data_IF_024732307200
#
_entry.id   IF_024732307200
#
_cell.length_a   1.000
_cell.length_b   1.000
_cell.length_c   1.000
_cell.angle_alpha   90.00
_cell.angle_beta   90.00
_cell.angle_gamma   90.00
#
_symmetry.space_group_name_H-M   'P 1'
#
loop_
_entity.id
_entity.type
_entity.pdbx_description
1 polymer ?
#
# COMPACT_ATOMS: atom_id res chain seq x y z
N UNK A 1 19.92 5.60 6.46
CA UNK A 1 19.23 4.59 6.94
C UNK A 1 18.56 4.01 5.79
N UNK A 2 18.79 2.43 5.60
CA UNK A 2 18.23 1.85 4.70
C UNK A 2 17.23 0.82 4.97
N UNK A 3 15.95 1.50 4.41
CA UNK A 3 14.27 0.98 4.49
C UNK A 3 14.34 -0.33 3.78
N UNK A 4 14.99 -0.88 4.69
CA UNK A 4 15.48 -2.78 3.72
C UNK A 4 14.99 -3.59 4.97
N UNK A 5 13.90 -3.96 4.85
CA UNK A 5 13.97 -5.77 5.70
C UNK A 5 12.81 -6.08 5.36
N UNK A 6 11.12 -5.77 5.17
CA UNK A 6 10.17 -6.66 4.90
C UNK A 6 9.81 -6.54 3.00
N UNK A 7 10.79 -5.78 2.43
CA UNK A 7 10.78 -5.89 0.84
C UNK A 7 11.85 -7.78 0.52
N UNK A 8 12.27 -8.04 1.00
CA UNK A 8 13.12 -9.12 1.11
C UNK A 8 12.36 -10.46 1.22
N UNK A 9 11.42 -10.80 1.84
CA UNK A 9 10.95 -12.06 1.98
C UNK A 9 10.07 -12.44 1.35
N UNK A 10 9.04 -11.37 0.38
CA UNK A 10 8.40 -11.88 -0.70
C UNK A 10 8.87 -11.62 -2.59
N UNK A 11 8.49 -12.51 -3.34
CA UNK A 11 8.89 -12.76 -4.67
C UNK A 11 8.37 -11.52 -5.44
N UNK A 12 9.05 -10.47 -6.00
CA UNK A 12 8.05 -9.30 -6.34
C UNK A 12 8.15 -9.43 -7.81
N UNK A 13 6.47 -9.49 -7.95
CA UNK A 13 5.45 -9.25 -8.79
C UNK A 13 6.47 -9.32 -10.38
N UNK A 14 6.65 -9.47 -11.46
CA UNK A 14 7.35 -8.93 -12.69
C UNK A 14 5.95 -7.73 -13.41
N UNK A 15 6.58 -6.69 -13.65
CA UNK A 15 6.09 -5.35 -13.83
C UNK A 15 5.93 -4.28 -12.95
N UNK A 16 6.44 -4.64 -11.49
CA UNK A 16 5.72 -3.57 -10.44
C UNK A 16 7.18 -2.49 -10.62
N UNK A 17 8.20 -2.74 -11.18
CA UNK A 17 9.06 -1.46 -11.76
C UNK A 17 8.11 -0.55 -12.54
N UNK A 18 7.03 -0.81 -13.42
CA UNK A 18 6.83 -0.08 -14.55
C UNK A 18 5.28 0.58 -14.04
N UNK A 19 4.67 -0.39 -12.95
CA UNK A 19 3.47 -0.03 -12.88
C UNK A 19 3.45 -0.44 -11.18
N UNK A 20 2.33 0.49 -10.46
CA UNK A 20 1.80 0.03 -9.00
C UNK A 20 1.54 -1.53 -9.17
N UNK A 21 0.72 -1.58 -9.48
CA UNK A 21 -0.13 -2.65 -9.92
C UNK A 21 -0.29 -3.24 -11.78
N UNK A 22 1.02 -4.28 -11.58
CA UNK A 22 0.87 -5.28 -12.55
C UNK A 22 -1.18 -5.61 -12.77
N UNK A 23 -0.84 -5.88 -14.83
CA UNK A 23 -1.81 -6.03 -15.36
C UNK A 23 -2.50 -7.13 -14.78
N UNK A 24 -4.31 -7.25 -14.60
CA UNK A 24 -4.95 -8.53 -14.28
C UNK A 24 -4.70 -8.70 -13.10
N UNK A 25 -5.03 -7.99 -11.56
CA UNK A 25 -5.57 -8.36 -10.55
C UNK A 25 -6.95 -9.21 -10.65
N UNK A 26 -7.09 -10.15 -9.91
CA UNK A 26 -8.41 -10.70 -9.99
C UNK A 26 -9.10 -10.15 -8.46
N UNK A 27 -7.57 -10.48 -7.24
CA UNK A 27 -8.58 -8.90 -6.26
C UNK A 27 -7.63 -8.22 -5.35
N UNK A 28 -8.12 -7.55 -4.73
CA UNK A 28 -7.62 -6.57 -3.53
C UNK A 28 -8.36 -7.19 -2.11
N UNK A 29 -7.15 -7.07 -1.18
CA UNK A 29 -7.33 -7.36 -0.01
C UNK A 29 -7.04 -5.83 0.62
N UNK A 30 -7.32 -4.80 1.51
CA UNK A 30 -6.95 -3.84 1.96
C UNK A 30 -7.06 -4.08 3.22
N UNK A 31 -6.23 -4.10 4.01
CA UNK A 31 -5.63 -3.76 5.73
C UNK A 31 -5.18 -2.78 6.00
N UNK A 32 -5.77 -1.59 7.14
CA UNK A 32 -5.36 -0.67 7.74
C UNK A 32 -4.71 -0.99 9.00
N UNK A 33 -3.88 -0.05 9.20
CA UNK A 33 -3.17 -0.28 10.53
C UNK A 33 -3.00 1.00 11.15
N UNK A 34 -3.15 0.85 12.42
CA UNK A 34 -3.22 2.86 13.20
C UNK A 34 -2.57 2.05 14.04
N UNK A 35 -1.35 3.54 14.49
CA UNK A 35 -0.35 3.60 15.37
C UNK A 35 0.23 5.12 16.00
N UNK A 36 0.96 5.14 17.04
CA UNK A 36 1.43 6.68 17.06
C UNK A 36 2.67 6.94 16.43
N UNK A 37 3.25 5.52 15.92
CA UNK A 37 4.38 6.01 15.00
C UNK A 37 4.14 5.26 13.68
N UNK A 38 3.89 5.15 12.27
CA UNK A 38 4.36 4.23 11.52
C UNK A 38 5.02 4.38 10.54
N UNK A 39 6.11 4.21 10.22
CA UNK A 39 7.08 4.24 9.04
C UNK A 39 6.94 3.56 7.58
N UNK A 40 6.41 3.83 6.79
CA UNK A 40 6.80 3.34 5.78
C UNK A 40 7.56 2.23 5.20
N UNK A 41 7.74 1.31 5.16
CA UNK A 41 8.79 0.35 4.96
C UNK A 41 9.90 -0.43 6.33
N UNK A 42 9.44 0.41 7.56
CA UNK A 42 9.87 -0.48 8.87
C UNK A 42 8.71 -1.83 8.43
N UNK A 43 9.02 -2.81 8.47
CA UNK A 43 7.89 -3.95 8.44
C UNK A 43 6.67 -3.91 9.66
N UNK A 44 6.07 -4.91 9.96
CA UNK A 44 5.32 -4.90 10.92
C UNK A 44 5.64 -5.38 12.03
N UNK A 45 6.81 -6.04 12.12
CA UNK A 45 7.44 -5.88 13.41
C UNK A 45 9.09 -5.34 13.52
N UNK A 46 9.10 -3.89 13.11
CA UNK A 46 10.29 -3.03 13.84
C UNK A 46 10.03 -2.44 15.40
N UNK A 47 10.98 -3.02 15.60
CA UNK A 47 10.78 -2.35 17.13
C UNK A 47 9.81 -0.92 17.79
N UNK A 48 9.22 -0.62 18.35
CA UNK A 48 8.65 0.67 18.54
C UNK A 48 7.11 0.79 19.05
N UNK A 49 6.24 -0.08 18.53
CA UNK A 49 5.07 0.02 18.71
C UNK A 49 4.01 -1.44 17.81
N UNK A 50 2.98 -1.79 18.41
CA UNK A 50 2.19 -2.95 18.29
C UNK A 50 1.08 -1.93 16.97
N UNK A 51 1.68 -2.44 15.66
CA UNK A 51 0.26 -1.78 14.60
C UNK A 51 -1.15 -2.86 15.17
N UNK A 52 -1.61 -1.82 15.36
CA UNK A 52 -3.39 -2.65 15.39
C UNK A 52 -3.97 -2.72 14.04
N UNK A 53 -4.55 -4.04 13.61
CA UNK A 53 -5.44 -3.53 12.38
C UNK A 53 -6.49 -3.53 12.96
N UNK A 54 -6.71 -2.34 12.45
CA UNK A 54 -7.99 -1.84 13.07
C UNK A 54 -9.26 -1.71 11.60
N UNK A 55 -8.87 -2.34 10.04
CA UNK A 55 -9.93 -2.69 9.36
C UNK A 55 -9.45 -3.80 8.17
N UNK A 56 -10.05 -4.20 7.73
CA UNK A 56 -9.68 -4.84 6.55
C UNK A 56 -10.67 -5.40 4.90
N UNK A 57 -10.60 -5.18 4.59
CA UNK A 57 -11.52 -5.67 3.50
C UNK A 57 -11.16 -6.23 1.69
N UNK A 58 -12.21 -6.66 1.21
CA UNK A 58 -11.84 -7.19 -0.04
C UNK A 58 -12.46 -6.20 -1.13
N UNK A 59 -11.61 -6.11 -2.06
CA UNK A 59 -11.83 -5.39 -3.10
C UNK A 59 -11.77 -5.61 -4.16
N UNK A 60 -12.97 -6.13 -5.35
CA UNK A 60 -13.38 -6.89 -6.32
C UNK A 60 -14.11 -6.07 -7.50
N UNK A 61 -14.35 -6.47 -8.70
CA UNK A 61 -15.40 -5.77 -9.62
C UNK A 61 -14.71 -4.16 -10.14
N UNK A 62 -15.64 -3.55 -10.35
CA UNK A 62 -15.89 -2.34 -10.54
C UNK A 62 -15.02 -1.28 -9.62
N UNK A 63 -14.93 -1.76 -8.31
CA UNK A 63 -13.59 -1.12 -7.69
C UNK A 63 -12.76 -1.61 -7.51
N UNK A 64 -12.55 -2.88 -7.75
CA UNK A 64 -10.87 -2.97 -8.23
C UNK A 64 -9.99 -2.43 -9.61
N UNK A 65 -10.88 -2.57 -10.34
CA UNK A 65 -10.42 -1.74 -11.72
C UNK A 65 -10.03 -0.27 -11.56
N UNK A 66 -11.17 0.58 -11.12
CA UNK A 66 -10.67 2.32 -10.02
C UNK A 66 -9.84 1.97 -9.43
N UNK A 67 -9.16 0.54 -8.57
CA UNK A 67 -8.07 1.25 -7.43
C UNK A 67 -7.28 1.09 -8.42
N UNK A 68 -7.06 0.25 -9.40
CA UNK A 68 -6.19 0.09 -9.96
C UNK A 68 -5.38 1.29 -11.11
N UNK A 69 -6.48 1.38 -11.38
CA UNK A 69 -6.31 2.44 -12.43
C UNK A 69 -5.23 3.91 -11.52
N UNK A 70 -6.28 4.19 -10.60
CA UNK A 70 -6.12 5.53 -9.62
C UNK A 70 -4.87 5.61 -9.37
N UNK A 71 -3.93 3.94 -8.54
CA UNK A 71 -2.89 3.84 -8.06
C UNK A 71 -1.74 3.73 -9.42
N UNK A 72 -2.29 3.25 -10.49
CA UNK A 72 -1.10 3.86 -11.69
C UNK A 72 -1.17 4.49 -12.42
N UNK A 73 -1.75 6.06 -12.56
CA UNK A 73 -2.08 6.95 -12.86
C UNK A 73 -0.86 7.92 -11.96
N UNK A 74 -0.58 7.18 -10.47
CA UNK A 74 0.18 8.29 -9.38
C UNK A 74 1.55 8.19 -9.79
N UNK A 75 1.67 9.62 -10.48
CA UNK A 75 3.02 10.41 -10.52
C UNK A 75 4.57 9.79 -9.50
N UNK A 76 5.30 8.95 -10.75
CA UNK A 76 6.43 8.46 -9.96
C UNK A 76 6.81 9.84 -9.05
N UNK A 77 7.44 9.87 -7.53
CA UNK A 77 7.80 10.53 -7.13
C UNK A 77 8.64 10.07 -6.24
N UNK A 78 9.76 11.51 -6.08
CA UNK A 78 10.52 10.78 -4.96
C UNK A 78 10.28 11.21 -3.43
N UNK A 79 10.03 9.93 -2.31
CA UNK A 79 9.45 10.09 -1.59
C UNK A 79 10.25 11.00 -0.01
N UNK A 80 9.41 12.30 -0.11
CA UNK A 80 9.60 12.99 1.01
C UNK A 80 9.06 13.26 2.14
N UNK A 81 8.33 12.94 2.85
CA UNK A 81 7.77 12.57 4.03
C UNK A 81 8.65 13.10 5.00
N UNK A 82 8.23 14.09 5.89
CA UNK A 82 9.13 14.46 6.88
C UNK A 82 8.17 13.98 7.99
N UNK A 83 6.72 13.39 8.31
CA UNK A 83 6.29 12.98 9.23
C UNK A 83 6.19 11.25 9.43
N UNK A 84 6.33 10.28 10.07
CA UNK A 84 5.83 9.06 9.82
C UNK A 84 4.25 9.00 9.99
N UNK A 85 3.41 8.17 9.11
CA UNK A 85 2.03 8.70 9.15
C UNK A 85 1.64 7.87 10.41
N UNK A 86 0.63 8.49 11.09
CA UNK A 86 0.34 7.60 12.26
C UNK A 86 -0.84 6.17 11.58
N UNK A 87 -1.01 6.35 9.90
CA UNK A 87 -1.87 5.61 9.99
C UNK A 87 -1.22 4.44 8.94
N UNK A 88 -1.10 3.60 8.40
CA UNK A 88 -0.80 3.18 7.14
C UNK A 88 -1.47 2.46 6.49
N UNK A 89 -2.57 2.01 4.86
CA UNK A 89 -3.15 0.57 4.56
C UNK A 89 -1.52 0.10 3.60
N UNK A 90 -2.24 -1.07 4.17
CA UNK A 90 -1.24 -2.48 3.34
C UNK A 90 -2.29 -3.12 1.89
N UNK A 91 -2.38 -2.37 0.72
CA UNK A 91 -3.40 -3.26 -0.13
C UNK A 91 -2.06 -4.28 -0.96
N UNK A 92 -2.95 -5.58 -0.36
CA UNK A 92 -1.99 -7.18 -1.18
C UNK A 92 -3.17 -7.41 -2.61
N UNK A 93 -2.82 -7.70 -3.74
CA UNK A 93 -3.38 -7.53 -4.71
C UNK A 93 -3.05 -9.01 -5.53
N UNK A 94 -3.80 -10.22 -5.44
CA UNK A 94 -4.16 -11.59 -5.80
C UNK A 94 -4.24 -11.50 -7.22
N UNK A 95 -3.54 -12.20 -7.97
CA UNK A 95 -3.73 -12.65 -9.33
C UNK A 95 -3.74 -14.18 -9.75
N UNK A 96 -4.28 -14.47 -10.88
CA UNK A 96 -4.74 -15.97 -11.01
C UNK A 96 -3.60 -17.00 -11.78
N UNK A 97 -2.20 -16.19 -11.75
CA UNK A 97 -0.86 -17.10 -11.73
C UNK A 97 0.06 -16.49 -10.86
N UNK A 98 0.98 -16.55 -10.48
CA UNK A 98 2.35 -15.45 -10.10
C UNK A 98 2.30 -14.87 -8.62
N UNK A 99 3.38 -14.25 -8.44
CA UNK A 99 3.10 -13.64 -6.78
C UNK A 99 2.79 -12.67 -6.64
N UNK A 100 1.84 -12.58 -5.45
CA UNK A 100 0.91 -11.46 -5.54
C UNK A 100 1.62 -10.28 -5.33
N UNK A 101 0.98 -9.25 -5.64
CA UNK A 101 1.56 -7.77 -5.54
C UNK A 101 1.57 -7.01 -4.15
N UNK A 102 2.35 -6.21 -3.65
CA UNK A 102 2.10 -5.65 -2.42
C UNK A 102 2.04 -4.24 -2.29
N UNK A 103 1.11 -3.29 -1.77
CA UNK A 103 1.33 -1.87 -2.01
C UNK A 103 1.54 -1.25 -0.57
N UNK A 104 2.10 -0.80 -0.13
CA UNK A 104 2.29 0.14 1.68
C UNK A 104 1.73 1.36 0.96
N UNK A 105 0.39 2.55 1.82
CA UNK A 105 0.54 3.63 1.80
C UNK A 105 0.33 4.57 3.33
N UNK A 106 0.86 4.81 3.08
CA UNK A 106 0.11 6.11 4.39
C UNK A 106 -1.06 7.12 4.00
N UNK A 107 -1.79 7.16 4.88
CA UNK A 107 -3.30 7.97 4.84
C UNK A 107 -3.49 8.83 5.72
N UNK A 108 -2.80 9.43 6.53
CA UNK A 108 -2.50 10.59 7.44
C UNK A 108 -1.38 11.30 7.33
N UNK A 109 -1.00 12.55 7.27
CA UNK A 109 0.16 13.51 7.46
C UNK A 109 1.06 13.12 6.19
N UNK A 110 0.97 12.01 5.25
CA UNK A 110 1.66 11.61 3.95
C UNK A 110 0.74 10.97 3.50
N UNK A 111 0.67 11.16 1.84
CA UNK A 111 -0.22 10.07 0.91
C UNK A 111 1.12 9.47 0.49
N UNK A 112 2.32 9.00 0.81
CA UNK A 112 2.81 8.06 -0.24
C UNK A 112 2.52 7.04 -0.19
N UNK A 113 2.86 6.20 -1.16
CA UNK A 113 2.32 4.53 -1.82
C UNK A 113 4.35 3.77 -2.00
N UNK A 114 4.28 3.16 -1.73
CA UNK A 114 5.53 2.10 -2.63
C UNK A 114 5.11 0.76 -2.60
N UNK A 115 4.99 0.23 -3.76
CA UNK A 115 5.30 -1.63 -4.18
C UNK A 115 6.52 -2.11 -3.87
N UNK A 116 8.08 -1.40 -3.00
CA UNK A 116 8.64 -1.73 -3.04
C UNK A 116 9.56 -1.75 -4.29
N UNK A 117 9.73 -1.52 -5.58
CA UNK A 117 10.59 -1.07 -6.63
C UNK A 117 10.04 0.42 -7.12
N UNK A 118 8.56 0.90 -6.77
CA UNK A 118 8.68 2.05 -7.56
C UNK A 118 7.73 2.86 -5.96
N UNK A 119 8.31 4.08 -6.27
CA UNK A 119 7.54 5.28 -4.92
C UNK A 119 6.52 6.06 -5.58
N UNK A 120 5.61 6.23 -4.83
CA UNK A 120 4.56 7.78 -5.51
C UNK A 120 3.87 8.48 -4.50
N UNK A 121 3.20 9.66 -4.97
CA UNK A 121 2.29 10.36 -3.95
C UNK A 121 1.04 10.04 -5.01
N UNK A 122 0.04 9.46 -3.84
CA UNK A 122 -0.96 9.20 -4.00
C UNK A 122 -2.36 9.72 -3.37
N UNK A 123 -2.35 10.73 -3.76
CA UNK A 123 -3.60 11.66 -3.23
C UNK A 123 -4.84 11.34 -3.45
N UNK A 124 -5.83 11.27 -1.84
CA UNK A 124 -6.88 11.19 -2.34
C UNK A 124 -7.23 9.53 -3.47
N UNK A 125 -6.51 8.55 -2.49
CA UNK A 125 -7.39 6.99 -3.37
C UNK A 125 -8.30 6.75 -2.37
N UNK A 126 -9.66 6.39 -3.35
CA UNK A 126 -10.93 6.44 -2.75
C UNK A 126 -10.37 4.55 -2.12
N UNK A 127 -10.19 4.64 -0.83
CA UNK A 127 -10.83 2.55 -0.51
C UNK A 127 -12.38 3.03 -0.43
N UNK A 128 -12.77 1.52 -1.11
CA UNK A 128 -14.22 1.36 -0.52
C UNK A 128 -14.42 1.48 1.04
N UNK A 129 -15.38 2.00 1.42
CA UNK A 129 -16.17 2.44 2.73
C UNK A 129 -15.29 1.08 4.41
N UNK A 130 -15.16 -0.04 3.55
CA UNK A 130 -14.46 -1.20 4.26
C UNK A 130 -13.08 -0.90 5.14
N UNK A 131 -12.64 0.38 4.61
CA UNK A 131 -10.98 0.92 4.64
C UNK A 131 -10.96 2.08 5.65
N UNK A 132 -12.00 2.71 5.02
CA UNK A 132 -12.11 4.51 5.80
C UNK A 132 -13.74 5.14 6.06
N UNK A 133 -14.08 5.34 6.87
CA UNK A 133 -15.05 6.06 7.58
C UNK A 133 -14.72 7.70 7.25
N UNK A 134 -15.02 8.31 7.05
CA UNK A 134 -14.77 9.76 6.92
C UNK A 134 -15.64 10.40 8.08
N UNK A 135 -14.37 11.27 9.03
CA UNK A 135 -15.57 12.18 9.53
C UNK A 135 -13.93 13.13 9.78
#
# INVERSE_FOLDING_TARGET
>A
MRYADWRRRRPLRPGTEDLFVPPTPVAAFACRYDGPRVTPGMGLGGQGGTMLRTRHGRVDDADLVRLVDDLNRAKRGVMRCPFNPWSVVVLHFDYGEGPPAEIVMGVVGCFNATNGTRDAIVPRLKLPEVVVPYT
#
